data_IF_639357898593
#
_entry.id   IF_639357898593
#
_cell.length_a   1.000
_cell.length_b   1.000
_cell.length_c   1.000
_cell.angle_alpha   90.00
_cell.angle_beta   90.00
_cell.angle_gamma   90.00
#
_symmetry.space_group_name_H-M   'P 1'
#
loop_
_entity.id
_entity.type
_entity.pdbx_description
1 polymer ?
#
# COMPACT_ATOMS: atom_id res chain seq x y z
N UNK A 1 7.01 -14.76 15.28
CA UNK A 1 7.95 -14.11 15.34
C UNK A 1 8.43 -13.64 14.27
N UNK A 2 8.80 -12.29 13.63
CA UNK A 2 9.96 -12.00 12.75
C UNK A 2 11.16 -12.16 13.39
N UNK A 3 12.37 -12.62 12.58
CA UNK A 3 13.38 -12.95 12.04
C UNK A 3 14.14 -11.74 11.64
N UNK A 4 15.54 -10.85 12.13
CA UNK A 4 16.15 -10.20 11.66
C UNK A 4 16.45 -10.04 10.02
N UNK A 5 16.49 -11.52 9.70
CA UNK A 5 16.73 -11.22 8.41
C UNK A 5 15.34 -11.44 7.50
N UNK A 6 13.87 -11.45 8.19
CA UNK A 6 12.91 -11.28 7.55
C UNK A 6 12.12 -9.38 7.91
N UNK A 7 12.95 -8.98 8.31
CA UNK A 7 12.93 -7.40 8.95
C UNK A 7 14.04 -6.58 7.66
N UNK A 8 14.90 -7.58 7.62
CA UNK A 8 16.03 -6.63 6.37
C UNK A 8 15.53 -7.19 4.92
N UNK A 9 14.76 -7.82 4.67
CA UNK A 9 13.99 -8.27 3.16
C UNK A 9 12.73 -7.07 3.10
N UNK A 10 12.34 -6.35 3.90
CA UNK A 10 11.15 -5.48 3.89
C UNK A 10 11.01 -4.89 2.59
N UNK A 11 9.74 -4.76 2.05
CA UNK A 11 9.64 -4.11 0.39
C UNK A 11 9.98 -2.95 0.87
N UNK A 12 10.20 -2.01 0.13
CA UNK A 12 10.24 -0.34 -0.09
C UNK A 12 9.02 -0.07 -0.04
N UNK A 13 8.07 0.62 0.28
CA UNK A 13 6.15 0.67 -0.50
C UNK A 13 6.34 1.78 -1.14
N UNK A 14 5.79 1.21 -2.66
CA UNK A 14 5.83 2.31 -3.77
C UNK A 14 4.72 3.50 -3.16
N UNK A 15 5.05 4.31 -3.43
CA UNK A 15 5.00 5.66 -3.07
C UNK A 15 4.57 6.92 -4.16
N UNK A 16 3.81 7.40 -4.39
CA UNK A 16 3.53 8.77 -5.69
C UNK A 16 3.93 9.88 -5.18
N UNK A 17 4.36 10.66 -4.23
CA UNK A 17 5.30 11.84 -3.86
C UNK A 17 4.35 12.70 -4.58
N UNK A 18 3.67 13.30 -3.99
CA UNK A 18 2.64 14.29 -4.77
C UNK A 18 2.81 15.87 -3.91
N UNK A 19 3.11 17.09 -4.64
CA UNK A 19 3.27 18.28 -4.01
C UNK A 19 1.87 18.72 -3.81
N UNK A 20 1.16 19.14 -2.79
CA UNK A 20 -0.06 19.60 -2.64
C UNK A 20 -0.26 20.92 -1.86
N UNK A 21 0.95 21.90 -1.83
CA UNK A 21 0.95 22.74 -1.36
C UNK A 21 -0.31 23.96 -1.02
N UNK A 22 -0.59 24.00 -2.57
CA UNK A 22 -1.93 24.45 -3.07
C UNK A 22 -3.23 24.50 -2.11
N UNK A 23 -3.17 23.04 -2.30
CA UNK A 23 -4.39 22.54 -1.14
C UNK A 23 -4.11 22.79 0.00
N UNK A 24 -2.72 22.58 0.72
CA UNK A 24 -2.70 22.95 2.46
C UNK A 24 -3.13 24.65 2.54
N UNK A 25 -2.40 25.65 1.34
CA UNK A 25 -2.86 26.59 1.26
C UNK A 25 -4.06 27.32 1.86
N UNK A 26 -4.86 26.14 0.64
CA UNK A 26 -6.25 26.56 0.63
C UNK A 26 -6.99 26.18 2.36
N UNK A 27 -6.88 25.29 3.13
CA UNK A 27 -7.38 24.89 4.19
C UNK A 27 -6.87 25.94 4.94
N UNK A 28 -5.66 26.26 4.72
CA UNK A 28 -5.16 27.22 6.21
C UNK A 28 -5.83 28.52 5.96
N UNK A 29 -6.05 29.25 4.78
CA UNK A 29 -6.74 30.77 4.21
C UNK A 29 -7.93 30.54 5.16
N UNK A 30 -8.66 29.23 4.98
CA UNK A 30 -10.20 29.08 5.13
C UNK A 30 -9.94 28.56 6.66
N UNK A 31 -8.80 28.48 7.40
CA UNK A 31 -8.78 28.12 8.73
C UNK A 31 -9.64 26.50 9.15
N UNK A 32 -9.54 25.95 8.56
CA UNK A 32 -10.43 24.52 8.39
C UNK A 32 -9.77 23.98 9.26
N UNK A 33 -10.27 23.54 10.66
CA UNK A 33 -9.87 22.61 11.43
C UNK A 33 -9.62 21.33 11.50
N UNK A 34 -8.25 20.67 10.99
CA UNK A 34 -8.06 19.30 10.69
C UNK A 34 -7.72 18.42 12.02
N UNK A 35 -7.51 16.89 11.71
CA UNK A 35 -6.46 15.87 12.59
C UNK A 35 -5.55 15.56 11.75
N UNK A 36 -4.61 15.15 12.64
CA UNK A 36 -3.39 15.02 11.85
C UNK A 36 -2.18 15.58 11.24
N UNK A 37 -1.12 15.49 10.64
CA UNK A 37 -0.10 16.36 9.89
C UNK A 37 0.42 15.68 8.78
N UNK A 38 0.01 16.26 7.53
CA UNK A 38 1.34 16.72 6.29
C UNK A 38 2.68 16.91 6.88
N UNK A 39 3.48 16.06 6.39
CA UNK A 39 5.06 16.32 6.48
C UNK A 39 5.78 16.18 5.20
N UNK A 40 5.56 17.17 4.06
CA UNK A 40 6.39 17.30 2.53
C UNK A 40 4.73 16.74 1.92
N UNK A 41 5.44 16.01 0.58
CA UNK A 41 4.29 15.15 -0.42
C UNK A 41 3.55 14.33 0.53
N UNK A 42 2.08 14.39 -0.55
CA UNK A 42 1.42 13.26 -0.17
C UNK A 42 1.53 11.96 -1.40
N UNK A 43 1.77 11.17 -0.05
CA UNK A 43 2.37 9.59 -0.47
C UNK A 43 1.63 8.62 -1.06
N UNK A 44 0.11 9.02 -1.05
CA UNK A 44 -1.39 8.16 -2.15
C UNK A 44 -1.55 8.56 -3.20
N UNK A 45 -1.94 7.16 -3.91
CA UNK A 45 -2.53 7.37 -5.28
C UNK A 45 -3.80 8.27 -5.71
N UNK A 46 -3.46 9.16 -5.96
CA UNK A 46 -4.65 10.16 -6.50
C UNK A 46 -5.28 10.27 -7.96
N UNK A 47 -5.35 8.87 -8.70
CA UNK A 47 -5.80 8.71 -9.60
C UNK A 47 -5.76 7.34 -9.96
N UNK A 48 -6.53 7.38 -10.82
CA UNK A 48 -6.66 5.45 -11.34
C UNK A 48 -5.26 4.94 -11.95
N UNK A 49 -4.74 5.79 -12.64
CA UNK A 49 -3.33 4.59 -13.10
C UNK A 49 -2.04 4.77 -11.91
N UNK A 50 -1.91 5.47 -11.06
CA UNK A 50 -1.57 5.34 -9.83
C UNK A 50 -1.83 3.90 -9.06
N UNK A 51 -3.24 3.90 -8.78
CA UNK A 51 -3.92 2.88 -7.68
C UNK A 51 -3.47 1.59 -8.50
N UNK A 52 -3.13 1.58 -10.17
CA UNK A 52 -3.11 0.73 -10.55
C UNK A 52 -1.97 -0.25 -10.91
N UNK A 53 -1.25 1.01 -10.52
CA UNK A 53 0.34 0.95 -10.49
C UNK A 53 0.55 -0.12 -8.98
N UNK A 54 -0.49 0.51 -7.93
CA UNK A 54 -0.37 -0.37 -6.63
C UNK A 54 -0.61 -1.17 -6.31
N UNK A 55 -1.60 -1.77 -7.51
CA UNK A 55 -2.18 -3.07 -7.35
C UNK A 55 -1.55 -3.74 -8.18
N UNK A 56 -0.35 -3.46 -8.68
CA UNK A 56 0.65 -4.45 -9.78
C UNK A 56 1.82 -4.54 -8.66
N UNK A 57 2.28 -3.42 -7.99
CA UNK A 57 3.49 -3.73 -6.82
C UNK A 57 2.93 -4.52 -5.51
N UNK A 58 1.78 -4.33 -5.76
CA UNK A 58 0.91 -5.17 -4.19
C UNK A 58 1.03 -6.83 -5.24
N UNK A 59 0.62 -7.36 -5.84
CA UNK A 59 0.47 -8.75 -6.38
C UNK A 59 1.90 -9.05 -7.05
N UNK A 60 2.85 -7.93 -7.35
CA UNK A 60 4.10 -8.89 -7.82
C UNK A 60 5.34 -8.86 -6.47
N UNK A 61 5.20 -7.91 -5.66
CA UNK A 61 6.10 -8.01 -4.88
C UNK A 61 5.88 -8.30 -3.24
N UNK A 62 4.78 -7.48 -2.90
CA UNK A 62 4.53 -7.97 -1.38
C UNK A 62 3.30 -9.00 -1.50
N UNK A 63 2.30 -9.55 -2.13
CA UNK A 63 1.45 -10.71 -2.26
C UNK A 63 1.96 -12.11 -1.67
N UNK A 64 3.20 -12.99 -2.45
CA UNK A 64 3.66 -14.01 -1.88
C UNK A 64 4.41 -13.77 -0.26
N UNK A 65 4.57 -12.57 0.74
CA UNK A 65 4.72 -12.70 2.12
C UNK A 65 3.49 -11.71 2.78
N UNK A 66 2.44 -11.75 2.16
CA UNK A 66 1.31 -11.08 2.55
C UNK A 66 0.97 -11.97 3.57
N UNK A 67 -0.15 -13.20 3.75
CA UNK A 67 -0.63 -14.06 4.33
C UNK A 67 0.39 -14.37 5.75
N UNK A 68 1.95 -14.60 5.14
CA UNK A 68 2.64 -14.98 6.05
C UNK A 68 3.53 -13.91 7.21
N UNK A 69 2.77 -12.76 6.86
CA UNK A 69 2.86 -11.43 7.91
C UNK A 69 2.00 -10.38 8.01
N UNK A 70 0.51 -10.99 7.55
CA UNK A 70 -0.07 -10.72 7.84
C UNK A 70 -0.95 -9.83 9.29
N UNK A 71 -0.32 -10.56 10.54
CA UNK A 71 -0.12 -10.03 11.92
C UNK A 71 0.94 -9.80 12.59
N UNK A 72 1.89 -9.41 11.83
CA UNK A 72 3.22 -9.35 12.14
C UNK A 72 3.09 -7.79 12.37
N UNK A 73 4.20 -7.47 12.96
CA UNK A 73 4.43 -6.20 13.51
C UNK A 73 6.12 -5.78 14.02
N UNK A 74 6.17 -4.47 13.57
CA UNK A 74 8.01 -4.31 14.36
C UNK A 74 7.99 -3.06 14.39
N UNK A 75 9.24 -2.74 15.46
CA UNK A 75 9.11 -1.25 15.38
C UNK A 75 11.08 -1.02 14.86
N UNK A 76 11.62 -1.92 14.19
CA UNK A 76 12.87 -2.16 13.78
C UNK A 76 12.10 -1.90 12.22
N UNK A 77 13.17 -1.78 11.49
CA UNK A 77 12.92 -1.17 9.78
C UNK A 77 11.87 0.22 9.44
N UNK A 78 12.83 1.08 8.37
CA UNK A 78 11.83 2.27 7.81
C UNK A 78 10.57 1.77 7.11
N UNK A 79 10.16 0.34 6.59
CA UNK A 79 8.92 0.35 6.59
C UNK A 79 7.92 -0.91 6.88
N UNK A 80 8.23 -0.50 8.12
CA UNK A 80 7.43 -1.13 9.36
C UNK A 80 6.10 -1.14 9.70
N UNK A 81 6.13 0.41 8.78
CA UNK A 81 4.58 0.74 8.86
C UNK A 81 3.57 0.33 7.49
N UNK A 82 4.26 -0.14 6.63
CA UNK A 82 3.63 -0.77 5.57
C UNK A 82 3.78 -2.53 5.19
N UNK A 83 4.24 -3.01 5.99
CA UNK A 83 4.70 -4.24 5.79
C UNK A 83 5.08 -4.84 4.14
N UNK A 84 4.00 -5.84 3.92
CA UNK A 84 3.97 -6.31 2.98
C UNK A 84 2.27 -6.04 2.67
N UNK A 85 1.68 -5.18 3.17
CA UNK A 85 0.37 -5.03 2.96
C UNK A 85 -0.16 -4.24 1.45
N UNK A 86 -0.94 -4.06 0.95
CA UNK A 86 -1.59 -4.20 -0.18
C UNK A 86 -1.68 -2.41 -0.74
N UNK A 87 -2.45 -2.11 0.59
CA UNK A 87 -2.29 -0.32 0.80
C UNK A 87 -3.66 0.13 -0.10
N UNK A 88 -4.14 -0.97 -0.60
CA UNK A 88 -5.29 -0.41 -1.76
C UNK A 88 -6.30 0.08 -1.12
N UNK A 89 -6.78 -0.02 -0.01
CA UNK A 89 -8.23 0.48 0.82
C UNK A 89 -8.56 1.75 0.57
N UNK A 90 -8.05 2.98 0.40
CA UNK A 90 -8.18 4.46 -0.34
C UNK A 90 -8.22 3.93 -2.04
N UNK A 91 -8.19 3.65 -2.61
CA UNK A 91 -8.48 2.95 -4.19
C UNK A 91 -9.63 2.44 -4.46
N UNK A 92 -9.89 1.82 -3.57
CA UNK A 92 -11.27 0.51 -3.80
C UNK A 92 -12.47 1.41 -3.31
N UNK A 93 -11.97 2.63 -1.95
CA UNK A 93 -13.21 3.15 -1.19
C UNK A 93 -13.67 4.26 -2.05
N UNK A 94 -12.38 5.08 -2.48
CA UNK A 94 -12.32 6.16 -3.79
C UNK A 94 -13.09 5.90 -4.90
N UNK A 95 -13.53 4.38 -4.86
CA UNK A 95 -13.71 4.52 -6.67
C UNK A 95 -12.85 4.15 -7.47
N UNK A 96 -11.38 4.73 -7.06
CA UNK A 96 -10.30 4.42 -8.24
C UNK A 96 -9.84 3.19 -8.73
N UNK A 97 -10.48 1.98 -7.87
CA UNK A 97 -10.36 0.56 -8.17
C UNK A 97 -11.72 -0.23 -7.71
N UNK A 98 -12.32 -1.12 -8.89
CA UNK A 98 -13.07 -2.04 -8.55
C UNK A 98 -12.55 -3.14 -7.57
N UNK A 99 -13.44 -3.54 -6.92
CA UNK A 99 -12.85 -4.54 -5.57
C UNK A 99 -13.14 -6.21 -6.55
N UNK A 100 -13.68 -6.65 -7.57
CA UNK A 100 -13.26 -7.36 -8.58
C UNK A 100 -12.23 -7.59 -9.17
N UNK A 101 -11.64 -6.34 -9.42
CA UNK A 101 -10.17 -6.02 -10.35
C UNK A 101 -8.85 -6.41 -9.67
N UNK A 102 -9.13 -5.87 -7.84
CA UNK A 102 -8.27 -6.50 -6.93
C UNK A 102 -8.31 -7.69 -7.20
N UNK A 103 -8.96 -8.56 -7.15
CA UNK A 103 -9.53 -9.93 -6.76
C UNK A 103 -8.72 -11.00 -7.71
N UNK A 104 -9.48 -10.44 -9.18
CA UNK A 104 -8.85 -11.06 -10.66
C UNK A 104 -7.12 -10.99 -10.62
N UNK A 105 -6.70 -9.89 -10.14
CA UNK A 105 -5.42 -9.46 -10.47
C UNK A 105 -4.85 -10.47 -9.32
N UNK A 106 -5.03 -10.37 -7.85
CA UNK A 106 -4.20 -11.54 -6.83
C UNK A 106 -5.07 -13.12 -7.55
N UNK A 107 -5.66 -13.33 -7.97
CA UNK A 107 -6.31 -14.67 -8.48
C UNK A 107 -5.16 -14.91 -9.70
N UNK A 108 -4.34 -14.17 -10.50
CA UNK A 108 -4.00 -14.41 -11.72
C UNK A 108 -2.61 -14.03 -11.27
N UNK A 109 -1.97 -13.53 -10.91
CA UNK A 109 -0.76 -13.38 -9.47
C UNK A 109 -0.63 -15.15 -9.38
N UNK A 110 -1.37 -15.40 -8.23
CA UNK A 110 -1.66 -16.91 -7.54
C UNK A 110 -1.38 -17.64 -8.42
N UNK A 111 -2.27 -17.86 -9.63
CA UNK A 111 -2.22 -18.57 -10.49
C UNK A 111 -0.81 -19.11 -11.59
N UNK A 112 -0.30 -17.66 -11.82
CA UNK A 112 1.11 -18.08 -12.68
C UNK A 112 1.90 -18.05 -11.85
N UNK A 113 2.30 -17.90 -10.12
CA UNK A 113 3.42 -17.51 -9.32
C UNK A 113 3.33 -18.90 -8.61
N UNK A 114 4.37 -19.94 -8.44
CA UNK A 114 4.70 -21.20 -7.70
C UNK A 114 5.12 -20.91 -6.50
N UNK A 115 5.33 -19.62 -5.97
CA UNK A 115 6.10 -19.35 -4.60
C UNK A 115 4.97 -18.35 -4.38
N UNK A 116 3.54 -18.15 -4.47
CA UNK A 116 2.64 -17.35 -3.70
C UNK A 116 1.82 -18.77 -3.21
N UNK A 117 1.53 -18.84 -2.44
CA UNK A 117 0.84 -19.66 -1.29
C UNK A 117 -0.96 -19.68 -1.28
N UNK A 118 -1.65 -20.53 -0.89
CA UNK A 118 -3.36 -20.09 -0.84
C UNK A 118 -3.16 -19.37 0.46
N UNK A 119 -2.68 -19.15 0.82
CA UNK A 119 -2.39 -18.33 2.62
C UNK A 119 -2.09 -17.09 2.65
N UNK A 120 -1.74 -16.57 1.17
CA UNK A 120 -1.38 -15.77 0.30
C UNK A 120 -2.53 -14.96 -0.09
N UNK A 121 -3.69 -15.40 -0.76
CA UNK A 121 -5.50 -14.94 -1.34
C UNK A 121 -6.05 -15.35 -0.37
N UNK A 122 -6.17 -15.74 0.47
CA UNK A 122 -7.27 -16.28 1.57
C UNK A 122 -7.67 -15.25 2.25
#
# INVERSE_FOLDING_TARGET
>A
KLKVKDIEQLPKPLMFSLNVDEIVERLTRHKISTIGSLNGDLLWPVNRAQSLSLLAHFCQVCLRHFGRFQDAMTVEHESKWSLYHSRLSFSMNSKLLHPKEVIDAALSAYQSNKHIDIAQVE
#
